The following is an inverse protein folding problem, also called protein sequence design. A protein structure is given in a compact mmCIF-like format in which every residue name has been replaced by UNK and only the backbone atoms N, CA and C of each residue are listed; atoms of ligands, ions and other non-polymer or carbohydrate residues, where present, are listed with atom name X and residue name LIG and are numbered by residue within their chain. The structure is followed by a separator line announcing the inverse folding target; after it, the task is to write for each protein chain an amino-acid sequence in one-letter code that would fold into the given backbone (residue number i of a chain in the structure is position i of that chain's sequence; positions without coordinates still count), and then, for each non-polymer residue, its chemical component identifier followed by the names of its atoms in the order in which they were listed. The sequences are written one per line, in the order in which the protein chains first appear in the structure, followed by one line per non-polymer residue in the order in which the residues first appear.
data_IF_874051887946
#
_entry.id   IF_874051887946
#
_cell.length_a   1.000
_cell.length_b   1.000
_cell.length_c   1.000
_cell.angle_alpha   90.00
_cell.angle_beta   90.00
_cell.angle_gamma   90.00
#
_symmetry.space_group_name_H-M   'P 1'
#
loop_
_entity.id
_entity.type
_entity.pdbx_description
1 polymer ?
#
# COMPACT_ATOMS: atom_id res chain seq x y z
N UNK A 1 45.08 52.56 0.09
CA UNK A 1 44.80 51.36 -0.77
C UNK A 1 43.29 50.48 0.34
N UNK A 2 41.98 51.59 0.28
CA UNK A 2 41.55 52.12 -0.99
C UNK A 2 41.34 50.96 -2.46
N UNK A 3 40.14 50.12 -2.69
CA UNK A 3 39.78 49.83 -3.07
C UNK A 3 37.89 49.51 -3.37
N UNK A 4 36.89 50.25 -3.50
CA UNK A 4 35.42 49.59 -3.87
C UNK A 4 35.85 48.86 -4.92
N UNK A 5 34.63 48.31 -5.58
CA UNK A 5 33.84 48.55 -6.06
C UNK A 5 32.53 47.38 -6.40
N UNK A 6 31.46 47.14 -5.77
CA UNK A 6 30.13 47.34 -6.51
C UNK A 6 29.94 46.32 -7.67
N UNK A 7 28.39 45.85 -7.45
CA UNK A 7 27.58 45.51 -8.70
C UNK A 7 27.47 43.92 -8.23
N UNK A 8 25.96 44.15 -7.68
CA UNK A 8 24.37 43.73 -8.23
C UNK A 8 23.86 42.07 -9.15
N UNK A 9 23.41 41.81 -9.30
CA UNK A 9 22.99 40.67 -9.93
C UNK A 9 21.68 39.82 -8.86
N UNK A 10 20.35 40.50 -9.01
CA UNK A 10 18.91 39.19 -8.91
C UNK A 10 19.17 38.88 -10.14
N UNK A 11 19.58 37.14 -10.17
CA UNK A 11 18.47 36.36 -10.96
C UNK A 11 17.35 35.28 -10.50
N UNK A 12 16.33 36.05 -10.44
CA UNK A 12 15.17 35.22 -10.62
C UNK A 12 15.03 34.41 -11.71
N UNK A 13 15.33 33.14 -11.33
CA UNK A 13 14.57 32.01 -12.43
C UNK A 13 14.34 31.08 -12.38
N UNK A 14 12.39 30.85 -11.57
CA UNK A 14 11.71 29.61 -11.87
C UNK A 14 11.71 29.45 -13.41
N UNK A 15 11.76 28.20 -13.73
CA UNK A 15 10.54 27.92 -14.17
C UNK A 15 10.44 25.90 -14.03
N UNK A 16 9.37 25.49 -13.59
CA UNK A 16 9.24 24.20 -14.28
C UNK A 16 8.20 23.49 -13.66
N UNK A 17 6.87 23.78 -13.59
CA UNK A 17 5.63 22.84 -13.17
C UNK A 17 5.44 21.78 -13.60
N UNK A 18 6.12 20.54 -13.17
CA UNK A 18 6.21 19.37 -14.01
C UNK A 18 5.04 18.96 -12.87
N UNK A 19 3.81 19.31 -13.08
CA UNK A 19 2.40 18.63 -12.41
C UNK A 19 1.98 17.84 -13.89
N UNK A 20 2.62 16.38 -13.97
CA UNK A 20 1.55 15.49 -14.59
C UNK A 20 2.70 14.16 -14.61
N UNK A 21 3.05 13.16 -13.51
CA UNK A 21 1.81 12.11 -13.84
C UNK A 21 1.53 11.87 -12.07
N UNK A 22 0.88 12.11 -11.40
CA UNK A 22 0.14 11.39 -10.51
C UNK A 22 -0.41 9.83 -11.05
N UNK A 23 0.04 8.59 -10.29
CA UNK A 23 -0.69 7.37 -10.94
C UNK A 23 -2.28 7.78 -10.91
N UNK A 24 -3.23 7.53 -11.71
CA UNK A 24 -4.12 7.58 -11.86
C UNK A 24 -4.54 6.30 -10.95
N UNK A 25 -4.85 6.11 -10.13
CA UNK A 25 -5.37 5.03 -9.58
C UNK A 25 -5.52 4.74 -7.93
N UNK A 26 -6.18 5.88 -7.13
CA UNK A 26 -6.49 6.30 -5.91
C UNK A 26 -6.66 5.09 -5.55
N UNK A 27 -6.37 4.68 -4.71
CA UNK A 27 -6.93 3.65 -3.02
C UNK A 27 -6.84 2.02 -3.58
N UNK A 28 -6.91 1.75 -4.92
CA UNK A 28 -7.53 0.60 -4.66
C UNK A 28 -6.34 -1.09 -5.09
N UNK A 29 -4.88 -0.71 -5.31
CA UNK A 29 -3.95 -1.75 -5.43
C UNK A 29 -2.52 -1.64 -4.13
N UNK A 30 -3.35 -0.62 -3.14
CA UNK A 30 -2.37 -0.51 -1.92
C UNK A 30 -2.72 -1.75 -0.74
N UNK A 31 -3.88 -2.57 -1.18
CA UNK A 31 -4.00 -3.32 0.04
C UNK A 31 -3.63 -4.59 -0.23
N UNK A 32 -3.08 -5.22 -1.93
CA UNK A 32 -3.26 -6.29 -2.53
C UNK A 32 -2.02 -6.70 -2.40
N UNK A 33 -1.60 -8.21 -2.33
CA UNK A 33 -0.07 -8.38 -2.77
C UNK A 33 -0.15 -8.65 -4.46
N UNK A 34 1.05 -8.38 -4.75
CA UNK A 34 1.09 -8.51 -6.45
C UNK A 34 1.82 -9.73 -6.83
N UNK A 35 1.97 -10.53 -5.81
CA UNK A 35 2.24 -12.12 -6.52
C UNK A 35 1.41 -13.19 -6.19
N UNK A 36 -0.09 -12.82 -5.51
CA UNK A 36 -0.58 -13.55 -5.21
C UNK A 36 -2.50 -13.38 -5.26
N UNK A 37 -2.23 -11.58 -6.02
CA UNK A 37 -3.41 -11.22 -6.00
C UNK A 37 -4.49 -11.09 -4.96
N UNK A 38 -3.96 -11.55 -3.81
CA UNK A 38 -5.15 -11.64 -2.59
C UNK A 38 -5.00 -10.26 -2.00
N UNK A 39 -6.05 -9.61 -1.06
CA UNK A 39 -5.66 -8.63 0.02
C UNK A 39 -5.21 -9.21 1.04
N UNK A 40 -3.91 -8.03 2.00
CA UNK A 40 -3.12 -8.62 3.27
C UNK A 40 -4.37 -8.50 4.20
N UNK A 41 -4.14 -9.10 5.28
CA UNK A 41 -4.39 -9.30 6.23
C UNK A 41 -4.01 -9.00 8.19
N UNK A 42 -4.29 -8.87 9.13
CA UNK A 42 -4.00 -8.94 10.34
C UNK A 42 -3.42 -10.01 10.78
N UNK A 43 -3.17 -11.04 10.28
CA UNK A 43 -2.70 -12.36 10.73
C UNK A 43 -1.45 -13.45 9.62
N UNK A 44 -2.02 -13.93 8.54
CA UNK A 44 -1.09 -14.72 7.88
C UNK A 44 -0.60 -14.16 6.73
N UNK A 45 -1.15 -12.76 6.22
CA UNK A 45 -1.10 -12.24 5.09
C UNK A 45 -0.47 -10.77 5.45
N UNK A 46 0.09 -10.56 7.01
CA UNK A 46 0.57 -9.11 6.83
C UNK A 46 2.01 -8.52 5.46
N UNK A 47 1.51 -7.21 5.30
CA UNK A 47 2.00 -6.71 4.23
C UNK A 47 3.78 -6.38 4.91
N UNK A 48 4.57 -7.28 4.41
CA UNK A 48 6.35 -7.06 5.19
C UNK A 48 6.85 -6.15 4.20
N UNK A 49 7.55 -5.60 4.28
CA UNK A 49 8.82 -4.87 3.55
C UNK A 49 10.04 -5.92 3.31
N UNK A 50 10.26 -6.02 2.30
CA UNK A 50 11.92 -6.12 1.99
C UNK A 50 13.03 -5.31 1.90
N UNK A 51 14.39 -5.42 2.24
CA UNK A 51 15.12 -4.24 2.35
C UNK A 51 15.46 -3.20 0.38
N UNK A 52 14.70 -3.77 0.12
CA UNK A 52 15.00 -3.04 -1.02
C UNK A 52 13.91 -1.60 -1.03
N UNK A 53 12.74 -1.88 0.16
CA UNK A 53 11.61 -1.29 0.07
C UNK A 53 10.71 -1.92 -0.41
N UNK A 54 10.32 -2.32 -1.43
CA UNK A 54 9.12 -3.33 -2.12
C UNK A 54 8.09 -4.37 -0.90
N UNK A 55 6.90 -4.29 -1.05
CA UNK A 55 6.23 -4.96 -0.21
C UNK A 55 5.16 -6.16 -0.31
N UNK A 56 5.09 -7.09 0.27
CA UNK A 56 4.44 -8.44 -0.38
C UNK A 56 3.75 -8.98 0.90
N UNK A 57 3.22 -9.99 1.04
CA UNK A 57 2.35 -10.45 1.80
C UNK A 57 3.35 -11.54 2.62
N UNK A 58 2.95 -11.81 3.98
CA UNK A 58 4.16 -12.66 4.74
C UNK A 58 4.23 -14.43 4.19
N UNK A 59 2.89 -14.97 3.46
CA UNK A 59 2.79 -15.91 3.08
C UNK A 59 3.67 -15.84 1.99
N UNK A 60 3.44 -15.16 0.88
CA UNK A 60 4.24 -15.09 -0.36
C UNK A 60 6.05 -14.88 -0.11
N UNK A 61 6.74 -14.07 0.88
CA UNK A 61 7.77 -14.32 1.34
C UNK A 61 7.99 -15.51 2.02
N UNK A 62 7.23 -15.95 2.44
CA UNK A 62 7.83 -17.44 3.15
C UNK A 62 8.15 -18.21 2.14
N UNK A 63 6.92 -17.81 0.83
CA UNK A 63 7.39 -18.86 -0.20
C UNK A 63 8.86 -18.89 -0.94
N UNK A 64 9.21 -17.43 -0.81
CA UNK A 64 10.39 -16.95 -1.83
C UNK A 64 12.03 -17.09 -1.18
N UNK A 65 11.74 -17.26 0.44
CA UNK A 65 12.48 -17.67 1.13
C UNK A 65 13.34 -19.13 1.03
N UNK A 66 14.68 -18.85 0.74
CA UNK A 66 15.77 -19.54 -0.14
C UNK A 66 16.70 -19.72 0.18
N UNK A 67 17.13 -21.08 0.43
CA UNK A 67 18.80 -21.36 1.56
C UNK A 67 20.32 -21.12 0.34
N UNK A 68 20.83 -20.58 0.51
CA UNK A 68 21.88 -20.24 -0.45
C UNK A 68 23.59 -19.90 0.65
N UNK A 69 24.61 -20.80 0.65
CA UNK A 69 25.83 -20.94 1.20
C UNK A 69 25.33 -20.93 2.99
N UNK A 70 24.92 -21.42 3.24
CA UNK A 70 23.98 -22.03 4.26
C UNK A 70 23.88 -20.91 5.47
N UNK A 71 22.86 -19.68 4.02
CA UNK A 71 22.56 -18.69 4.91
C UNK A 71 21.25 -18.65 3.98
N UNK A 72 19.96 -17.75 4.41
CA UNK A 72 18.80 -17.87 4.25
C UNK A 72 18.72 -16.18 3.28
N UNK A 73 17.83 -16.24 2.31
CA UNK A 73 17.91 -14.90 1.32
C UNK A 73 16.47 -14.97 0.76
N UNK A 74 15.96 -14.21 0.76
CA UNK A 74 14.87 -14.08 -0.47
C UNK A 74 15.09 -12.78 -1.08
N UNK A 75 14.88 -13.04 -2.74
CA UNK A 75 15.02 -12.08 -3.72
C UNK A 75 13.80 -11.66 -3.77
N UNK A 76 14.00 -10.28 -4.89
CA UNK A 76 12.80 -9.59 -4.35
C UNK A 76 12.31 -9.64 -5.82
N UNK A 77 10.87 -9.73 -6.28
CA UNK A 77 10.66 -10.31 -7.49
C UNK A 77 10.30 -9.22 -8.45
N UNK A 78 10.56 -7.94 -7.47
CA UNK A 78 10.47 -6.75 -8.36
C UNK A 78 11.84 -6.07 -8.90
N UNK A 79 12.81 -6.23 -7.75
CA UNK A 79 14.47 -5.56 -8.44
C UNK A 79 15.26 -6.19 -8.52
N UNK A 80 14.98 -7.81 -7.92
CA UNK A 80 16.23 -8.76 -7.41
C UNK A 80 16.97 -8.50 -6.87
N UNK A 81 16.75 -7.65 -5.63
CA UNK A 81 17.91 -7.54 -4.53
C UNK A 81 17.33 -8.64 -3.63
N UNK A 82 18.27 -9.04 -3.17
CA UNK A 82 18.18 -10.06 -2.28
C UNK A 82 18.19 -9.54 -0.60
N UNK A 83 17.51 -9.94 -0.27
CA UNK A 83 17.26 -9.20 1.61
C UNK A 83 17.25 -10.70 2.20
N UNK A 84 18.54 -10.63 3.40
CA UNK A 84 19.03 -11.58 4.03
C UNK A 84 17.89 -11.96 5.17
N UNK A 85 17.51 -13.41 5.54
CA UNK A 85 16.52 -13.56 6.34
C UNK A 85 16.91 -13.20 8.09
N UNK A 86 16.20 -12.52 8.72
CA UNK A 86 16.59 -12.41 9.72
C UNK A 86 16.60 -13.96 10.88
N UNK A 87 16.81 -14.01 11.71
CA UNK A 87 17.19 -15.41 12.65
C UNK A 87 15.63 -15.41 13.00
N UNK A 88 14.47 -14.93 13.57
CA UNK A 88 13.64 -15.45 13.58
C UNK A 88 12.72 -15.60 11.86
N UNK A 89 13.02 -15.93 11.36
CA UNK A 89 12.42 -16.34 9.78
C UNK A 89 11.69 -14.44 8.63
N UNK A 90 11.06 -14.75 7.98
CA UNK A 90 10.35 -14.18 7.52
C UNK A 90 9.26 -13.02 8.69
N UNK A 91 9.00 -13.58 9.92
CA UNK A 91 8.51 -12.79 10.67
C UNK A 91 8.64 -11.67 11.20
N UNK A 92 10.14 -11.99 11.26
CA UNK A 92 11.09 -10.55 12.04
C UNK A 92 11.31 -9.39 11.00
N UNK A 93 10.56 -9.62 9.30
CA UNK A 93 10.81 -8.44 8.75
C UNK A 93 10.15 -7.54 9.00
N UNK A 94 10.42 -6.42 8.47
CA UNK A 94 9.60 -4.85 8.95
C UNK A 94 8.30 -4.94 8.16
N UNK A 95 7.17 -4.35 8.96
CA UNK A 95 5.98 -4.21 8.64
C UNK A 95 5.77 -3.28 7.52
N UNK A 96 5.46 -2.89 6.54
CA UNK A 96 4.98 -1.78 5.71
C UNK A 96 3.65 -0.92 6.80
N UNK A 97 4.45 0.03 7.51
CA UNK A 97 2.90 0.09 8.32
C UNK A 97 2.42 0.92 7.96
N UNK A 98 1.92 1.52 7.04
CA UNK A 98 1.57 2.31 5.94
C UNK A 98 -0.07 1.63 5.42
N UNK A 99 0.39 0.73 4.85
CA UNK A 99 -0.36 -1.19 4.21
C UNK A 99 -0.66 -1.48 5.16
N UNK A 100 -0.08 -1.78 6.44
CA UNK A 100 -1.00 -2.54 7.47
C UNK A 100 -2.05 -1.54 8.56
N UNK A 101 -1.12 -0.14 8.70
CA UNK A 101 -2.55 1.29 9.37
C UNK A 101 -3.81 0.69 8.47
N UNK A 102 -4.22 1.32 7.09
CA UNK A 102 -5.05 0.95 5.81
C UNK A 102 -5.33 -0.47 6.22
N UNK A 103 -5.19 -1.45 6.24
CA UNK A 103 -5.54 -2.89 6.37
C UNK A 103 -6.42 -2.88 7.64
N UNK A 104 -5.59 -2.14 9.15
CA UNK A 104 -6.31 -2.22 9.92
C UNK A 104 -7.53 -1.36 9.83
N UNK A 105 -7.54 -0.17 9.41
CA UNK A 105 -8.58 0.48 9.44
C UNK A 105 -10.02 0.13 8.39
N UNK A 106 -9.87 -0.09 7.38
CA UNK A 106 -10.64 -1.05 6.62
C UNK A 106 -11.61 -2.39 7.16
N UNK A 107 -10.66 -3.01 8.36
CA UNK A 107 -11.39 -3.86 9.02
C UNK A 107 -12.31 -3.08 10.51
N UNK A 108 -11.88 -1.87 11.02
CA UNK A 108 -12.67 -1.40 11.53
C UNK A 108 -14.38 -0.86 10.97
N UNK A 109 -13.92 -0.62 10.08
CA UNK A 109 -15.01 -0.05 8.78
C UNK A 109 -15.25 -0.41 7.66
N UNK A 110 -16.22 -2.24 8.04
CA UNK A 110 -16.62 -2.93 6.96
C UNK A 110 -16.79 -2.18 6.28
N UNK A 111 -16.89 -1.45 4.78
CA UNK A 111 -17.83 -0.59 3.92
C UNK A 111 -19.01 -1.47 3.43
N UNK A 112 -20.07 -0.82 3.94
CA UNK A 112 -21.39 -1.24 3.52
C UNK A 112 -21.70 -1.53 2.37
N UNK A 113 -21.04 -2.55 1.42
CA UNK A 113 -21.67 -2.74 -0.05
C UNK A 113 -22.41 -3.16 0.14
N UNK A 114 -23.31 -2.50 -0.32
CA UNK A 114 -25.01 -2.58 -1.06
C UNK A 114 -26.08 -3.17 -0.10
N UNK A 115 -27.00 -2.03 0.39
CA UNK A 115 -28.32 -2.27 -0.17
C UNK A 115 -29.23 -0.87 0.01
N UNK A 116 -30.00 -1.23 -1.15
CA UNK A 116 -31.36 -0.87 -0.50
C UNK A 116 -31.99 -2.36 -1.46
N UNK A 117 -32.59 -3.22 -1.28
CA UNK A 117 -33.79 -4.22 -1.48
C UNK A 117 -34.69 -3.48 -0.46
N UNK A 118 -36.16 -3.47 -1.06
CA UNK A 118 -37.25 -3.54 -0.90
C UNK A 118 -37.88 -2.14 0.16
N UNK A 119 -37.79 -1.06 0.29
CA UNK A 119 -38.90 -0.47 0.59
C UNK A 119 -40.45 -0.72 0.87
N UNK A 120 -40.50 -1.13 1.99
CA UNK A 120 -41.87 -1.54 3.02
C UNK A 120 -42.61 -0.02 2.47
N UNK A 121 -43.45 0.46 1.14
CA UNK A 121 -44.50 1.12 1.40
C UNK A 121 -46.24 0.47 1.86
N UNK A 122 -45.84 0.84 3.45
CA UNK A 122 -47.31 0.69 3.69
C UNK A 122 -47.99 2.31 3.61
N UNK A 123 -49.26 1.97 2.57
CA UNK A 123 -50.35 2.93 2.59
C UNK A 123 -51.42 2.65 2.45
N UNK A 124 -52.43 2.56 3.58
CA UNK A 124 -53.60 1.96 3.70
C UNK A 124 -54.88 2.78 2.43
N UNK A 125 -55.45 2.01 2.54
CA UNK A 125 -57.19 2.31 1.94
C UNK A 125 -58.12 1.98 0.86
N UNK A 126 -59.17 1.39 1.45
CA UNK A 126 -59.99 0.63 0.10
C UNK A 126 -60.83 -0.46 0.69
N UNK A 127 -61.97 -0.36 0.97
CA UNK A 127 -62.63 -1.34 0.85
C UNK A 127 -63.62 -2.02 0.05
N UNK A 128 -63.67 -3.07 -0.74
CA UNK A 128 -64.61 -3.27 -1.52
C UNK A 128 -65.42 -4.79 -1.12
N UNK A 129 -66.37 -4.73 -0.60
CA UNK A 129 -67.31 -6.32 -0.64
C UNK A 129 -67.98 -6.79 -2.16
N UNK A 130 -67.58 -8.02 -1.98
CA UNK A 130 -68.63 -8.79 -2.54
C UNK A 130 -68.33 -10.65 -2.29
#
# INVERSE_FOLDING_TARGET
MSQALSRDGAEDAEPGSEADSLPSSRGSHKINCIICYSSYNLSSRLPRQLYCGHTFCQACIKRLDAIANEQRWIPCPQCRQSTPTPRGGVTMLDLDLAVFLAVKSEKEHPRAAGRPEGEEEMAMGGQCTH
#
